data_IF_418758844049
#
_entry.id   IF_418758844049
#
_cell.length_a   1.000
_cell.length_b   1.000
_cell.length_c   1.000
_cell.angle_alpha   90.00
_cell.angle_beta   90.00
_cell.angle_gamma   90.00
#
_symmetry.space_group_name_H-M   'P 1'
#
loop_
_entity.id
_entity.type
_entity.pdbx_description
1 polymer ?
#
# COMPACT_ATOMS: atom_id res chain seq x y z
N UNK A 1 -2.48 -5.18 3.22
CA UNK A 1 -1.22 -4.60 3.22
C UNK A 1 -1.22 -2.83 3.74
N UNK A 2 -0.53 -2.38 4.26
CA UNK A 2 0.19 -0.88 3.86
C UNK A 2 -0.21 -0.07 2.36
N UNK A 3 -0.61 0.82 2.23
CA UNK A 3 -0.34 1.97 1.23
C UNK A 3 1.41 2.39 0.93
N UNK A 4 1.39 1.78 -0.18
CA UNK A 4 3.08 1.89 -0.93
C UNK A 4 3.21 2.09 -1.93
N UNK A 5 4.27 2.01 -2.82
CA UNK A 5 4.65 1.96 -4.19
C UNK A 5 5.75 1.12 -4.51
N UNK A 6 5.78 0.59 -5.73
CA UNK A 6 7.45 -0.10 -6.46
C UNK A 6 8.48 0.83 -6.96
N UNK A 7 9.19 1.31 -7.01
CA UNK A 7 9.78 2.54 -7.60
C UNK A 7 10.19 2.37 -8.69
N UNK A 8 10.43 1.08 -9.05
CA UNK A 8 11.10 0.83 -10.77
C UNK A 8 10.44 0.05 -11.05
N UNK A 9 9.40 -1.24 -10.64
CA UNK A 9 8.92 -2.33 -11.67
C UNK A 9 7.32 -2.55 -11.33
N UNK A 10 6.61 -3.08 -12.47
CA UNK A 10 5.13 -3.40 -12.39
C UNK A 10 5.25 -4.28 -11.60
N UNK A 11 4.15 -4.35 -10.42
CA UNK A 11 3.83 -6.07 -9.95
C UNK A 11 2.75 -6.68 -10.61
N UNK A 12 3.07 -8.01 -10.41
CA UNK A 12 1.95 -8.82 -11.04
C UNK A 12 1.60 -9.78 -9.68
N UNK A 13 0.33 -9.91 -9.45
CA UNK A 13 -0.37 -10.31 -8.32
C UNK A 13 -1.35 -11.47 -7.95
N UNK A 14 -1.15 -12.81 -7.45
CA UNK A 14 -2.06 -13.49 -7.82
C UNK A 14 -3.00 -14.18 -6.45
N UNK A 15 -3.90 -14.31 -6.21
CA UNK A 15 -4.92 -14.26 -5.24
C UNK A 15 -4.97 -15.52 -5.06
N UNK A 16 -4.92 -16.50 -3.92
CA UNK A 16 -4.72 -17.47 -4.07
C UNK A 16 -5.93 -17.99 -3.03
N UNK A 17 -6.23 -17.13 -1.74
CA UNK A 17 -7.51 -17.70 -1.03
C UNK A 17 -7.94 -16.29 -0.83
N UNK A 18 -9.36 -16.08 -0.24
CA UNK A 18 -9.65 -14.63 1.14
C UNK A 18 -10.49 -13.91 -0.38
N UNK A 19 -10.95 -13.12 -0.03
CA UNK A 19 -11.33 -11.81 -1.06
C UNK A 19 -10.65 -10.53 -0.25
N UNK A 20 -10.54 -9.98 -1.03
CA UNK A 20 -9.52 -7.72 -1.28
C UNK A 20 -10.08 -7.10 -1.93
N UNK A 21 -9.85 -5.92 -1.52
CA UNK A 21 -9.83 -5.18 -2.73
C UNK A 21 -8.16 -3.99 -3.00
N UNK A 22 -7.69 -4.38 -3.91
CA UNK A 22 -7.24 -3.12 -3.94
C UNK A 22 -7.61 -1.39 -4.93
N UNK A 23 -6.89 -0.47 -4.45
CA UNK A 23 -7.03 0.71 -5.11
C UNK A 23 -5.87 1.37 -5.45
N UNK A 24 -5.68 1.62 -6.95
CA UNK A 24 -4.16 1.88 -7.65
C UNK A 24 -4.47 3.33 -7.73
N UNK A 25 -3.38 4.47 -7.57
CA UNK A 25 -3.37 5.78 -7.51
C UNK A 25 -2.43 6.02 -8.64
N UNK A 26 -2.91 6.33 -10.19
CA UNK A 26 -1.93 6.60 -11.10
C UNK A 26 -1.49 8.13 -11.20
N UNK A 27 -1.50 8.90 -10.32
CA UNK A 27 -0.99 10.16 -10.10
C UNK A 27 -2.46 11.23 -11.02
N UNK A 28 -2.53 12.76 -10.82
CA UNK A 28 -2.86 13.45 -11.18
C UNK A 28 -4.62 13.09 -10.73
N UNK A 29 -4.88 12.68 -9.85
CA UNK A 29 -5.99 12.61 -8.97
C UNK A 29 -7.05 11.06 -9.43
N UNK A 30 -6.50 10.71 -10.54
CA UNK A 30 -7.01 9.08 -11.19
C UNK A 30 -6.75 8.24 -10.27
N UNK A 31 -7.50 7.60 -9.58
CA UNK A 31 -7.24 5.94 -8.76
C UNK A 31 -9.05 5.40 -9.21
N UNK A 32 -8.49 4.18 -9.09
CA UNK A 32 -9.25 3.20 -8.94
C UNK A 32 -9.14 2.00 -8.39
N UNK A 33 -10.16 1.24 -7.99
CA UNK A 33 -10.39 0.14 -7.26
C UNK A 33 -10.95 -1.16 -7.99
N UNK A 34 -10.38 -2.28 -7.44
CA UNK A 34 -10.93 -3.21 -7.89
C UNK A 34 -11.13 -4.23 -6.69
N UNK A 35 -11.92 -5.19 -7.18
CA UNK A 35 -12.16 -6.24 -5.56
C UNK A 35 -11.18 -7.65 -6.86
N UNK A 36 -10.71 -8.29 -5.91
CA UNK A 36 -9.95 -9.70 -5.92
C UNK A 36 -10.97 -10.64 -5.29
N UNK A 37 -10.51 -12.08 -5.53
CA UNK A 37 -10.46 -13.15 -5.38
C UNK A 37 -9.52 -14.20 -5.40
N UNK A 38 -10.05 -15.52 -5.01
CA UNK A 38 -9.07 -16.52 -5.14
C UNK A 38 -8.97 -17.26 -6.18
N UNK A 39 -7.91 -16.68 -7.66
CA UNK A 39 -7.68 -17.77 -8.54
C UNK A 39 -8.06 -16.52 -9.65
N UNK A 40 -7.93 -15.32 -9.14
CA UNK A 40 -7.77 -13.54 -9.97
C UNK A 40 -5.95 -12.90 -9.67
N UNK A 41 -6.27 -12.30 -11.10
CA UNK A 41 -4.90 -11.49 -11.12
C UNK A 41 -4.72 -10.46 -11.04
N UNK A 42 -3.79 -9.84 -10.06
CA UNK A 42 -3.76 -8.21 -10.39
C UNK A 42 -2.63 -7.59 -10.97
N UNK A 43 -2.65 -6.89 -11.38
CA UNK A 43 -1.33 -6.09 -11.85
C UNK A 43 -1.42 -4.68 -11.14
N UNK A 44 -0.16 -4.00 -11.21
CA UNK A 44 -0.07 -2.51 -10.67
C UNK A 44 1.28 -1.80 -11.52
N UNK A 45 0.81 -0.90 -12.08
CA UNK A 45 2.02 -0.48 -13.18
C UNK A 45 3.23 0.16 -11.85
N UNK A 46 4.44 0.48 -12.45
CA UNK A 46 5.66 0.64 -11.53
C UNK A 46 5.52 2.46 -11.18
N UNK A 47 5.97 2.78 -9.97
CA UNK A 47 5.11 3.67 -9.27
C UNK A 47 3.38 4.12 -8.69
N UNK A 48 2.68 3.30 -9.38
CA UNK A 48 1.50 3.28 -8.54
C UNK A 48 1.46 2.93 -7.18
N UNK A 49 1.06 4.39 -6.29
CA UNK A 49 0.64 4.21 -5.29
C UNK A 49 -0.76 3.23 -4.95
N UNK A 50 -0.53 2.23 -4.15
CA UNK A 50 -1.44 1.14 -3.62
C UNK A 50 -1.56 0.75 -2.46
N UNK A 51 -2.59 -0.08 -2.02
CA UNK A 51 -2.60 -0.85 -1.13
C UNK A 51 -3.88 -1.89 -1.26
N UNK A 52 -3.46 -3.33 -0.54
CA UNK A 52 -4.91 -4.17 -0.60
C UNK A 52 -5.06 -4.66 0.70
N UNK A 53 -6.16 -4.51 0.86
CA UNK A 53 -7.17 -4.50 2.17
C UNK A 53 -8.30 -6.03 1.97
N UNK A 54 -8.25 -6.82 2.79
CA UNK A 54 -8.72 -8.09 3.38
C UNK A 54 -9.98 -7.42 3.41
N UNK A 55 -11.71 -7.73 2.52
CA UNK A 55 -12.78 -7.00 2.59
C UNK A 55 -13.78 -8.36 3.00
N UNK A 56 -13.26 -10.14 2.91
CA UNK A 56 -13.94 -11.30 3.78
C UNK A 56 -13.38 -11.47 5.27
N UNK A 57 -14.23 -12.10 5.47
CA UNK A 57 -14.18 -12.69 7.26
C UNK A 57 -13.68 -13.94 7.17
N UNK A 58 -12.33 -14.20 6.17
CA UNK A 58 -11.14 -15.29 6.60
C UNK A 58 -10.01 -14.64 5.54
N UNK A 59 -8.65 -15.14 5.79
CA UNK A 59 -7.28 -15.28 5.42
C UNK A 59 -7.46 -14.74 4.21
N UNK A 60 -6.98 -13.43 3.81
CA UNK A 60 -6.40 -12.86 2.30
C UNK A 60 -5.20 -13.39 2.09
N UNK A 61 -4.60 -14.36 1.08
CA UNK A 61 -3.40 -14.67 1.19
C UNK A 61 -3.31 -14.67 -0.78
N UNK A 62 -1.85 -13.66 -0.83
CA UNK A 62 -2.16 -13.36 -2.58
C UNK A 62 -0.43 -13.68 -2.76
N UNK A 63 0.47 -13.36 -3.46
CA UNK A 63 1.52 -13.76 -4.23
C UNK A 63 1.76 -11.82 -4.98
N UNK A 64 3.10 -11.44 -4.55
CA UNK A 64 3.65 -10.26 -5.37
C UNK A 64 4.82 -10.66 -6.33
N UNK A 65 4.40 -10.43 -7.47
CA UNK A 65 5.68 -11.04 -8.15
C UNK A 65 5.89 -9.61 -8.81
N UNK A 66 7.82 -9.45 -8.94
CA UNK A 66 8.51 -8.69 -9.47
C UNK A 66 9.51 -9.37 -10.87
N UNK A 67 9.48 -8.53 -12.18
CA UNK A 67 10.45 -8.44 -12.65
C UNK A 67 11.58 -8.33 -12.31
N UNK A 68 12.27 -8.78 -11.46
CA UNK A 68 13.51 -7.53 -10.60
C UNK A 68 14.15 -9.26 -9.84
N UNK A 69 15.77 -8.96 -9.81
CA UNK A 69 16.15 -9.66 -9.00
C UNK A 69 16.09 -9.60 -7.35
N UNK A 70 15.16 -8.19 -7.01
CA UNK A 70 15.13 -8.00 -6.07
C UNK A 70 13.92 -6.75 -5.88
N UNK A 71 13.47 -7.16 -4.14
CA UNK A 71 12.50 -6.58 -3.98
C UNK A 71 12.64 -5.22 -3.50
N UNK A 72 11.41 -4.26 -3.86
CA UNK A 72 12.02 -2.83 -2.88
C UNK A 72 10.07 -2.17 -3.49
N UNK A 73 9.83 -1.96 -2.10
CA UNK A 73 8.81 -0.81 -1.76
C UNK A 73 8.87 0.50 -1.24
N UNK A 74 8.16 1.02 -1.10
CA UNK A 74 8.64 2.55 -0.34
C UNK A 74 6.98 2.62 0.36
N UNK A 75 7.50 2.62 1.88
CA UNK A 75 5.70 2.55 2.37
C UNK A 75 5.61 4.49 2.88
N UNK A 76 4.27 4.55 2.66
CA UNK A 76 3.79 5.52 2.85
C UNK A 76 3.92 6.23 4.50
N UNK A 77 3.28 5.26 5.65
CA UNK A 77 3.85 5.82 6.73
C UNK A 77 5.41 6.18 7.01
N UNK A 78 6.12 5.52 6.38
CA UNK A 78 7.62 5.15 6.95
C UNK A 78 8.28 6.13 6.25
N UNK A 79 7.59 6.65 4.73
CA UNK A 79 8.21 7.98 4.39
C UNK A 79 7.84 9.28 4.85
N UNK A 80 6.92 9.45 5.23
CA UNK A 80 5.91 10.55 6.20
C UNK A 80 6.84 10.87 7.48
N UNK A 81 6.52 9.67 8.22
CA UNK A 81 7.99 9.44 9.86
C UNK A 81 9.35 9.36 9.62
N UNK A 82 9.91 9.51 8.21
CA UNK A 82 11.16 10.24 8.11
C UNK A 82 11.42 11.70 7.13
N UNK A 83 10.58 12.23 7.00
CA UNK A 83 10.28 13.34 6.68
C UNK A 83 9.97 14.65 8.00
N UNK A 84 11.04 15.72 8.13
CA UNK A 84 10.47 16.64 8.95
C UNK A 84 9.03 16.97 9.84
N UNK A 85 8.57 16.98 10.72
CA UNK A 85 7.23 16.84 11.06
C UNK A 85 6.83 17.96 10.40
N UNK A 86 7.44 19.25 10.63
CA UNK A 86 6.53 20.55 10.59
C UNK A 86 6.14 20.79 8.89
N UNK A 87 7.33 19.98 7.75
CA UNK A 87 6.95 19.64 6.27
C UNK A 87 5.20 18.75 6.07
N UNK A 88 5.75 17.51 6.72
CA UNK A 88 4.35 16.94 6.80
C UNK A 88 3.04 17.67 7.14
N UNK A 89 3.28 17.98 8.12
CA UNK A 89 2.03 19.18 9.11
C UNK A 89 1.70 20.28 7.82
N UNK A 90 2.54 21.00 7.32
CA UNK A 90 2.18 22.04 6.30
C UNK A 90 1.66 21.42 5.09
N UNK A 91 2.03 20.02 4.48
CA UNK A 91 1.36 19.39 3.30
C UNK A 91 -0.12 18.80 3.80
N UNK A 92 -0.17 18.51 4.69
CA UNK A 92 -1.29 17.37 4.93
C UNK A 92 -2.41 17.84 6.31
N UNK A 93 -1.83 19.49 6.73
CA UNK A 93 -2.74 20.04 7.77
C UNK A 93 -3.10 19.31 8.60
N UNK A 94 -1.80 18.00 9.25
CA UNK A 94 -2.39 16.87 10.67
C UNK A 94 -1.98 17.97 11.40
N UNK A 95 -2.64 17.17 12.85
CA UNK A 95 -2.34 17.51 14.47
C UNK A 95 -0.68 16.80 14.91
N UNK A 96 -0.20 16.93 15.80
CA UNK A 96 0.73 16.57 16.70
C UNK A 96 0.79 15.19 16.95
N UNK A 97 -0.71 14.75 16.98
CA UNK A 97 -1.52 13.61 17.71
C UNK A 97 -1.31 12.74 16.87
N UNK A 98 -1.88 13.22 15.81
CA UNK A 98 -1.45 12.06 13.79
C UNK A 98 -0.15 11.72 14.03
N UNK A 99 0.34 12.54 13.74
CA UNK A 99 1.91 12.69 13.34
C UNK A 99 2.94 11.89 14.59
N UNK A 100 2.75 12.01 15.94
CA UNK A 100 3.19 11.22 16.74
C UNK A 100 2.88 9.44 16.76
N UNK A 101 1.43 9.23 15.38
CA UNK A 101 1.92 8.09 15.30
C UNK A 101 2.39 6.82 13.69
N UNK A 102 2.91 8.13 13.22
CA UNK A 102 3.68 7.72 12.30
C UNK A 102 5.33 6.82 12.15
N UNK A 103 5.40 5.68 11.99
CA UNK A 103 6.44 5.18 12.40
C UNK A 103 7.56 4.80 11.30
N UNK A 104 8.61 4.95 11.65
CA UNK A 104 9.92 5.05 11.44
C UNK A 104 10.32 3.35 11.15
N UNK A 105 9.76 2.70 11.86
CA UNK A 105 10.29 1.40 11.25
C UNK A 105 9.11 0.66 10.49
N UNK A 106 8.84 -0.24 9.05
CA UNK A 106 7.92 0.03 8.61
C UNK A 106 6.84 -1.23 8.41
N UNK A 107 5.75 -1.02 8.82
CA UNK A 107 5.00 -2.80 8.95
C UNK A 107 4.48 -2.98 7.55
N UNK A 108 4.48 -3.65 7.43
CA UNK A 108 4.05 -4.51 5.63
C UNK A 108 2.97 -4.90 5.89
N UNK A 109 1.99 -5.17 6.99
CA UNK A 109 0.46 -5.55 7.27
C UNK A 109 0.12 -5.17 8.35
N UNK A 110 -0.99 -4.30 8.59
CA UNK A 110 -1.50 -3.51 9.66
C UNK A 110 -3.00 -4.39 9.55
N UNK A 111 -3.13 -4.13 11.13
CA UNK A 111 -4.55 -4.52 11.11
C UNK A 111 -5.64 -3.62 11.21
N UNK A 112 -6.52 -4.01 11.40
CA UNK A 112 -8.06 -2.81 11.63
C UNK A 112 -7.50 -1.84 12.73
N UNK A 113 -7.58 -0.82 12.69
CA UNK A 113 -7.14 0.33 13.38
C UNK A 113 -8.39 0.10 14.72
N UNK A 114 -7.91 0.51 15.70
CA UNK A 114 -8.47 0.74 17.37
C UNK A 114 -9.94 1.66 17.38
#
# INVERSE_FOLDING_TARGET
MICQWHPTQDEWSYFIEGEGRMTLFASSGNARTFNYQAGDVGFVPASFGHYVENTGNTTLRFLEIFKSDRFQDISLNQWLALTPPDLVKAHLQLDDDTIAHLSKTKPTVIGPGN
#
